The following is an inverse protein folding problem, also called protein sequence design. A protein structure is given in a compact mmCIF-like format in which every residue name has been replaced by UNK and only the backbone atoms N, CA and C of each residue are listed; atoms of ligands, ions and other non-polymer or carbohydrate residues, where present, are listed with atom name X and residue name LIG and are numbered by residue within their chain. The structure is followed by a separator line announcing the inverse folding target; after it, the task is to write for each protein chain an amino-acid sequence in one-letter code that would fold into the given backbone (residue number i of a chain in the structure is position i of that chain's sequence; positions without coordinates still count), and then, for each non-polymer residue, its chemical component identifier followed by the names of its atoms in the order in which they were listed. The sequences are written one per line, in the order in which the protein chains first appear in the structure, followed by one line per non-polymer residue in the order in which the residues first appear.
data_IF_331619711442
#
_entry.id   IF_331619711442
#
_cell.length_a   1.000
_cell.length_b   1.000
_cell.length_c   1.000
_cell.angle_alpha   90.00
_cell.angle_beta   90.00
_cell.angle_gamma   90.00
#
_symmetry.space_group_name_H-M   'P 1'
#
loop_
_entity.id
_entity.type
_entity.pdbx_description
1 polymer ?
#
# COMPACT_ATOMS: atom_id res chain seq x y z
N UNK A 1 -14.65 38.38 -16.11
CA UNK A 1 -14.21 38.43 -17.38
C UNK A 1 -13.23 37.09 -16.97
N UNK A 2 -12.70 36.23 -16.46
CA UNK A 2 -11.89 35.46 -17.01
C UNK A 2 -12.28 34.18 -16.79
N UNK A 3 -12.58 32.90 -17.58
CA UNK A 3 -13.30 31.59 -17.92
C UNK A 3 -11.70 30.72 -17.42
N UNK A 4 -11.66 30.20 -16.78
CA UNK A 4 -11.11 28.92 -16.22
C UNK A 4 -11.52 27.42 -16.48
N UNK A 5 -11.49 27.31 -17.82
CA UNK A 5 -12.00 26.03 -18.27
C UNK A 5 -11.29 24.67 -17.44
N UNK A 6 -11.93 24.20 -17.15
CA UNK A 6 -11.73 23.03 -15.74
C UNK A 6 -11.80 21.70 -16.98
N UNK A 7 -10.75 21.27 -17.47
CA UNK A 7 -10.79 20.04 -18.40
C UNK A 7 -10.78 18.83 -17.68
N UNK A 8 -12.10 18.08 -17.81
CA UNK A 8 -12.42 17.01 -17.20
C UNK A 8 -11.56 15.87 -17.42
N UNK A 9 -11.04 15.33 -16.65
CA UNK A 9 -10.15 13.89 -16.80
C UNK A 9 -11.22 13.03 -17.59
N UNK A 10 -11.07 12.61 -18.86
CA UNK A 10 -11.72 11.43 -19.13
C UNK A 10 -11.75 10.23 -18.23
N UNK A 11 -12.79 9.65 -17.61
CA UNK A 11 -13.21 8.84 -17.03
C UNK A 11 -12.97 7.83 -18.12
N UNK A 12 -12.06 6.86 -18.20
CA UNK A 12 -11.76 5.17 -19.21
C UNK A 12 -13.02 4.86 -18.26
N UNK A 13 -14.46 4.52 -19.09
CA UNK A 13 -15.24 3.63 -18.43
C UNK A 13 -14.86 2.33 -18.90
N UNK A 14 -14.56 1.77 -18.23
CA UNK A 14 -14.63 -0.08 -18.29
C UNK A 14 -15.76 -0.44 -19.28
N UNK A 15 -15.45 -1.24 -20.02
CA UNK A 15 -16.28 -1.55 -20.96
C UNK A 15 -17.49 -2.53 -20.22
N UNK A 16 -18.99 -2.63 -20.34
CA UNK A 16 -19.59 -2.92 -19.11
C UNK A 16 -19.65 -4.80 -20.36
N UNK A 17 -20.06 -5.81 -19.38
CA UNK A 17 -20.16 -6.98 -19.95
C UNK A 17 -21.27 -7.35 -21.20
N UNK A 18 -21.99 -6.18 -21.56
CA UNK A 18 -23.76 -6.40 -21.79
C UNK A 18 -23.42 -6.29 -23.72
N UNK A 19 -21.98 -6.61 -24.30
CA UNK A 19 -22.00 -5.81 -25.52
C UNK A 19 -21.35 -6.97 -26.19
N UNK A 20 -21.88 -8.36 -25.92
CA UNK A 20 -20.91 -9.27 -26.41
C UNK A 20 -22.10 -10.20 -27.31
N UNK A 21 -23.05 -9.78 -27.53
CA UNK A 21 -24.45 -10.82 -28.38
C UNK A 21 -24.54 -9.82 -29.74
N UNK A 22 -23.73 -9.85 -30.80
CA UNK A 22 -23.90 -9.99 -32.31
C UNK A 22 -23.12 -10.10 -33.16
N UNK A 23 -22.39 -11.25 -32.80
CA UNK A 23 -21.29 -11.39 -33.54
C UNK A 23 -21.77 -13.03 -33.96
N UNK A 24 -23.16 -12.97 -34.89
CA UNK A 24 -23.73 -14.05 -35.56
C UNK A 24 -22.35 -13.93 -36.43
N UNK A 25 -22.21 -15.24 -36.99
CA UNK A 25 -21.03 -15.67 -38.09
C UNK A 25 -21.79 -15.74 -39.23
N UNK A 26 -21.49 -14.93 -40.11
CA UNK A 26 -22.09 -14.47 -41.40
C UNK A 26 -21.65 -15.71 -42.17
N UNK A 27 -22.66 -16.15 -43.14
CA UNK A 27 -23.02 -16.86 -44.33
C UNK A 27 -21.28 -18.26 -44.15
N UNK A 28 -21.99 -19.18 -44.33
CA UNK A 28 -21.29 -20.60 -44.70
C UNK A 28 -21.42 -20.20 -46.42
N UNK A 29 -20.01 -19.38 -46.75
CA UNK A 29 -19.13 -19.67 -48.24
C UNK A 29 -19.40 -21.21 -48.34
N UNK A 30 -19.51 -21.78 -49.42
CA UNK A 30 -19.36 -22.67 -50.18
C UNK A 30 -18.49 -23.32 -49.93
N UNK A 31 -18.31 -24.04 -49.42
CA UNK A 31 -16.18 -24.84 -49.72
C UNK A 31 -16.40 -24.96 -50.92
N UNK A 32 -15.36 -24.54 -51.15
CA UNK A 32 -14.65 -24.77 -52.65
C UNK A 32 -14.74 -26.47 -52.61
N UNK A 33 -15.36 -27.19 -53.52
CA UNK A 33 -15.04 -28.52 -54.12
C UNK A 33 -13.89 -28.77 -54.99
N UNK A 34 -13.20 -29.33 -53.90
CA UNK A 34 -11.58 -29.36 -53.96
C UNK A 34 -12.30 -30.97 -54.36
N UNK A 35 -11.80 -31.07 -55.41
CA UNK A 35 -11.28 -32.98 -55.60
C UNK A 35 -10.00 -33.21 -55.49
N UNK A 36 -9.77 -33.43 -54.06
CA UNK A 36 -8.72 -33.59 -53.19
C UNK A 36 -8.38 -35.36 -53.38
N UNK A 37 -7.19 -36.39 -53.06
CA UNK A 37 -7.23 -37.42 -52.68
C UNK A 37 -8.03 -37.54 -51.24
N UNK A 38 -7.79 -39.02 -50.77
CA UNK A 38 -8.46 -39.27 -49.35
C UNK A 38 -6.82 -39.14 -48.71
N UNK A 39 -6.26 -39.40 -49.62
CA UNK A 39 -4.43 -39.39 -48.42
C UNK A 39 -4.65 -37.35 -48.89
N UNK A 40 -4.89 -36.68 -49.43
CA UNK A 40 -4.53 -34.99 -49.16
C UNK A 40 -5.43 -34.54 -48.03
N UNK A 41 -6.77 -35.43 -48.27
CA UNK A 41 -7.37 -35.15 -46.87
C UNK A 41 -7.07 -35.30 -46.08
N UNK A 42 -6.53 -36.71 -45.34
CA UNK A 42 -5.97 -36.80 -44.45
C UNK A 42 -4.65 -36.40 -43.84
N UNK A 43 -3.68 -35.69 -44.70
CA UNK A 43 -2.26 -35.03 -44.23
C UNK A 43 -3.09 -33.74 -43.87
N UNK A 44 -4.05 -32.60 -44.91
CA UNK A 44 -4.56 -31.45 -44.21
C UNK A 44 -5.49 -31.98 -42.81
N UNK A 45 -6.04 -32.77 -42.25
CA UNK A 45 -6.30 -33.45 -41.32
C UNK A 45 -5.66 -33.22 -40.26
N UNK A 46 -4.49 -33.79 -40.49
CA UNK A 46 -3.08 -34.12 -39.31
C UNK A 46 -2.27 -32.69 -39.29
N UNK A 47 -2.09 -31.48 -40.24
CA UNK A 47 -1.79 -30.28 -40.42
C UNK A 47 -2.63 -29.90 -39.73
N UNK A 48 -4.05 -29.55 -39.34
CA UNK A 48 -4.94 -28.75 -39.20
C UNK A 48 -5.45 -29.45 -37.10
N UNK A 49 -5.34 -30.92 -37.00
CA UNK A 49 -5.10 -31.35 -35.15
C UNK A 49 -3.91 -30.69 -34.97
N UNK A 50 -2.68 -30.68 -35.44
CA UNK A 50 -1.62 -30.32 -34.82
C UNK A 50 -1.44 -29.03 -34.59
N UNK A 51 -2.48 -28.31 -35.31
CA UNK A 51 -2.34 -26.41 -35.57
C UNK A 51 -3.15 -26.46 -34.39
N UNK A 52 -4.48 -26.98 -34.51
CA UNK A 52 -5.48 -26.81 -32.81
C UNK A 52 -4.49 -27.41 -31.54
N UNK A 53 -3.68 -28.23 -31.52
CA UNK A 53 -3.45 -28.43 -30.78
C UNK A 53 -1.86 -27.12 -30.09
N UNK A 54 -1.33 -26.85 -31.01
CA UNK A 54 -0.30 -25.74 -30.63
C UNK A 54 -0.81 -24.63 -30.49
N UNK A 55 -2.59 -24.05 -30.54
CA UNK A 55 -2.78 -23.28 -30.75
C UNK A 55 -3.54 -23.19 -29.19
N UNK A 56 -4.03 -24.53 -28.90
CA UNK A 56 -4.44 -24.76 -27.27
C UNK A 56 -3.57 -24.75 -26.16
N UNK A 57 -2.39 -25.18 -26.50
CA UNK A 57 -1.54 -24.94 -25.96
C UNK A 57 -1.16 -23.52 -25.39
N UNK A 58 -0.71 -22.78 -26.37
CA UNK A 58 -0.62 -21.24 -26.38
C UNK A 58 -1.47 -20.75 -25.82
N UNK A 59 -2.68 -20.93 -25.83
CA UNK A 59 -3.80 -20.24 -25.31
C UNK A 59 -3.89 -20.86 -23.76
N UNK A 60 -3.80 -22.03 -23.51
CA UNK A 60 -3.26 -22.35 -21.89
C UNK A 60 -2.58 -21.39 -21.36
N UNK A 61 -1.15 -21.27 -22.13
CA UNK A 61 0.03 -21.01 -21.28
C UNK A 61 -0.48 -19.33 -21.33
N UNK A 62 -1.02 -18.55 -22.33
CA UNK A 62 -1.59 -17.02 -22.16
C UNK A 62 -2.77 -16.59 -21.03
N UNK A 63 -3.67 -17.97 -20.74
CA UNK A 63 -4.29 -17.77 -19.49
C UNK A 63 -3.66 -17.33 -18.43
N UNK A 64 -2.89 -18.60 -18.29
CA UNK A 64 -1.94 -18.57 -17.12
C UNK A 64 -1.38 -17.76 -16.54
N UNK A 65 -0.57 -17.06 -17.87
CA UNK A 65 0.15 -15.97 -17.37
C UNK A 65 -0.61 -15.04 -17.31
N UNK A 66 -1.60 -14.48 -17.80
CA UNK A 66 -2.40 -13.77 -17.48
C UNK A 66 -3.28 -13.21 -16.34
N UNK A 67 -3.52 -14.60 -15.59
CA UNK A 67 -4.05 -14.94 -14.55
C UNK A 67 -2.53 -14.32 -13.35
N UNK A 68 -1.88 -14.74 -13.07
CA UNK A 68 -0.78 -14.60 -12.75
C UNK A 68 0.00 -12.58 -12.94
N UNK A 69 -0.51 -12.43 -14.08
CA UNK A 69 -0.38 -11.18 -14.19
C UNK A 69 -1.66 -10.09 -13.51
N UNK A 70 -2.56 -10.67 -13.49
CA UNK A 70 -4.16 -9.77 -12.93
C UNK A 70 -3.73 -10.00 -11.28
N UNK A 71 -3.48 -11.61 -10.89
CA UNK A 71 -3.03 -11.19 -9.23
C UNK A 71 -1.76 -10.59 -8.71
N UNK A 72 -0.80 -10.36 -9.44
CA UNK A 72 0.65 -9.78 -9.23
C UNK A 72 0.05 -8.03 -9.36
N UNK A 73 -0.56 -7.53 -10.63
CA UNK A 73 -1.32 -6.38 -10.49
C UNK A 73 -1.65 -5.55 -9.33
N UNK A 74 -2.86 -6.78 -8.82
CA UNK A 74 -3.54 -6.45 -7.56
C UNK A 74 -3.06 -6.37 -6.55
N UNK A 75 -2.08 -7.08 -6.20
CA UNK A 75 -0.91 -6.75 -5.04
C UNK A 75 -0.21 -5.90 -5.09
N UNK A 76 0.36 -5.84 -6.28
CA UNK A 76 1.31 -4.38 -6.22
C UNK A 76 0.47 -2.80 -6.09
N UNK A 77 -0.74 -3.05 -6.75
CA UNK A 77 -1.85 -1.63 -6.12
C UNK A 77 -1.92 -1.87 -4.62
N UNK A 78 -2.15 -2.81 -4.11
CA UNK A 78 -2.49 -2.41 -2.86
C UNK A 78 -1.12 -2.36 -1.53
N UNK A 79 -0.27 -2.66 -2.35
CA UNK A 79 1.21 -2.53 -1.65
C UNK A 79 1.92 -1.27 -2.24
N UNK A 80 1.41 -0.63 -3.35
CA UNK A 80 1.96 0.82 -3.96
C UNK A 80 0.75 2.01 -2.58
N UNK A 81 -0.42 1.32 -2.57
CA UNK A 81 -1.30 2.45 -1.65
C UNK A 81 -0.39 2.18 -0.18
N UNK A 82 -0.22 1.52 0.12
CA UNK A 82 0.13 1.13 1.66
C UNK A 82 1.48 1.67 1.98
N UNK A 83 2.58 1.86 0.89
CA UNK A 83 3.87 2.50 0.99
C UNK A 83 3.11 3.80 0.84
N UNK A 84 2.68 4.35 0.37
CA UNK A 84 2.53 5.83 0.14
C UNK A 84 1.70 6.46 1.39
N UNK A 85 1.11 5.18 1.92
CA UNK A 85 0.84 6.06 3.33
C UNK A 85 1.45 5.96 4.47
N UNK A 86 2.35 4.98 4.65
CA UNK A 86 3.69 4.86 5.23
C UNK A 86 4.49 6.32 4.94
N UNK A 87 5.33 6.32 3.80
CA UNK A 87 5.84 7.52 3.38
C UNK A 87 5.21 8.85 3.88
N UNK A 88 3.75 8.86 3.34
CA UNK A 88 3.16 10.47 4.18
C UNK A 88 3.17 10.49 5.57
N UNK A 89 2.58 8.99 6.17
CA UNK A 89 2.88 9.46 7.39
C UNK A 89 3.92 9.48 8.17
N UNK A 90 5.18 9.13 7.77
CA UNK A 90 6.28 9.35 8.14
C UNK A 90 6.87 10.64 8.59
N UNK A 91 6.76 11.21 6.90
CA UNK A 91 6.98 12.60 6.73
C UNK A 91 5.92 13.87 7.27
N UNK A 92 4.97 13.30 8.02
CA UNK A 92 4.50 13.90 9.22
C UNK A 92 4.84 13.83 10.41
N UNK A 93 5.49 12.85 10.63
CA UNK A 93 5.96 12.74 12.35
C UNK A 93 6.42 13.58 12.64
N UNK A 94 7.17 14.72 12.07
CA UNK A 94 8.43 16.13 12.46
C UNK A 94 7.46 17.22 13.00
N UNK A 95 5.97 16.98 12.26
CA UNK A 95 5.09 18.21 12.62
C UNK A 95 4.25 17.68 14.07
N UNK A 96 4.01 16.47 14.46
CA UNK A 96 3.49 15.59 15.67
C UNK A 96 4.77 16.05 16.67
N UNK A 97 6.13 15.50 16.33
CA UNK A 97 7.26 15.95 17.40
C UNK A 97 7.15 17.43 17.73
N UNK A 98 6.77 18.55 16.98
CA UNK A 98 6.91 19.81 17.22
C UNK A 98 5.82 19.94 18.23
N UNK A 99 4.45 19.88 18.28
CA UNK A 99 3.39 20.09 18.70
C UNK A 99 3.51 19.37 20.04
N UNK A 100 4.27 18.29 20.47
CA UNK A 100 4.54 17.43 21.83
C UNK A 100 5.37 18.32 22.21
N UNK A 101 6.55 19.42 21.42
CA UNK A 101 7.94 19.88 22.47
C UNK A 101 6.59 21.14 22.31
N UNK A 102 6.28 21.65 21.99
CA UNK A 102 5.37 22.89 22.19
C UNK A 102 4.68 23.02 22.93
N UNK A 103 3.07 21.69 23.66
CA UNK A 103 2.82 21.26 24.60
C UNK A 103 3.73 21.35 26.16
N UNK A 104 4.40 20.59 26.03
CA UNK A 104 5.88 20.29 27.05
C UNK A 104 6.44 21.57 27.30
N UNK A 105 6.95 22.68 26.26
CA UNK A 105 7.47 23.82 26.39
C UNK A 105 6.36 24.69 27.25
N UNK A 106 5.00 24.65 26.74
CA UNK A 106 4.05 25.55 27.63
C UNK A 106 3.82 25.11 29.23
N UNK A 107 3.99 23.73 29.12
CA UNK A 107 3.85 23.18 30.90
C UNK A 107 4.82 23.84 31.32
N UNK A 108 6.40 23.47 30.68
CA UNK A 108 7.61 23.97 31.73
C UNK A 108 7.86 25.63 31.93
N UNK A 109 6.75 26.73 31.06
CA UNK A 109 7.09 28.22 31.11
C UNK A 109 5.71 28.19 32.35
N UNK A 110 5.00 27.13 32.64
CA UNK A 110 4.19 27.15 34.01
C UNK A 110 2.62 27.65 33.23
N UNK A 111 2.22 27.79 31.45
CA UNK A 111 1.20 28.10 30.57
C UNK A 111 0.52 26.77 30.34
N UNK A 112 0.77 25.78 30.86
CA UNK A 112 0.54 24.63 30.24
C UNK A 112 -1.11 24.25 30.41
N UNK A 113 -1.91 25.18 31.29
CA UNK A 113 -3.71 25.53 31.45
C UNK A 113 -3.73 26.18 30.69
N UNK A 114 -3.11 26.92 29.52
CA UNK A 114 -3.83 28.27 28.95
C UNK A 114 -4.49 27.67 27.71
N UNK A 115 -5.37 29.07 27.63
CA UNK A 115 -6.34 28.25 25.87
C UNK A 115 -5.41 28.09 24.68
N UNK A 116 -4.19 28.25 24.75
CA UNK A 116 -3.59 28.05 23.65
C UNK A 116 -2.64 26.70 23.82
N UNK A 117 -2.21 26.63 25.16
CA UNK A 117 -1.96 25.38 24.96
C UNK A 117 -2.97 24.05 24.84
N UNK A 118 -4.61 24.06 25.18
CA UNK A 118 -5.44 23.45 25.26
C UNK A 118 -5.58 22.89 23.56
N UNK A 119 -5.74 24.37 23.01
CA UNK A 119 -6.00 24.61 21.36
C UNK A 119 -4.92 23.72 20.88
N UNK A 120 -3.40 23.69 21.32
CA UNK A 120 -2.34 22.52 20.34
C UNK A 120 -2.31 20.78 20.87
N UNK A 121 -3.17 20.73 22.25
CA UNK A 121 -3.36 19.57 22.50
C UNK A 121 -4.29 19.05 21.84
N UNK A 122 -5.47 19.80 21.38
CA UNK A 122 -6.73 19.66 20.50
C UNK A 122 -6.56 19.37 18.99
N UNK A 123 -5.60 19.75 18.53
CA UNK A 123 -5.14 19.61 17.42
C UNK A 123 -3.95 18.48 16.74
N UNK A 124 -3.22 18.14 18.10
CA UNK A 124 -2.38 17.17 18.02
C UNK A 124 -3.31 15.92 18.22
N UNK A 125 -4.07 16.21 19.25
CA UNK A 125 -5.33 14.55 19.24
C UNK A 125 -6.16 14.80 18.12
N UNK A 126 -6.55 15.61 17.42
CA UNK A 126 -6.87 15.62 15.94
C UNK A 126 -6.28 14.50 14.70
N UNK A 127 -5.04 15.56 14.72
CA UNK A 127 -4.23 14.57 14.25
C UNK A 127 -3.58 12.96 13.88
N UNK A 128 -3.47 12.56 15.75
CA UNK A 128 -3.22 11.79 15.75
C UNK A 128 -4.45 10.39 15.99
N UNK A 129 -5.75 11.42 15.78
CA UNK A 129 -6.86 10.46 15.52
C UNK A 129 -6.97 9.66 13.67
N UNK A 130 -6.91 11.11 13.49
CA UNK A 130 -6.78 11.05 11.76
C UNK A 130 -5.70 10.13 11.63
N UNK A 131 -4.65 9.92 11.14
CA UNK A 131 -3.41 8.87 11.46
C UNK A 131 -3.67 7.45 11.96
N UNK A 132 -4.43 7.37 12.89
CA UNK A 132 -4.47 6.49 13.56
C UNK A 132 -6.08 5.57 12.99
N UNK A 133 -6.71 6.34 11.92
CA UNK A 133 -7.61 5.93 10.98
C UNK A 133 -6.47 5.16 9.56
N UNK A 134 -5.73 5.49 9.43
CA UNK A 134 -5.09 5.17 8.05
C UNK A 134 -3.99 4.27 9.05
N UNK A 135 -4.25 3.65 10.26
CA UNK A 135 -3.16 2.63 10.60
C UNK A 135 -1.86 3.02 11.52
N UNK A 136 -2.23 4.42 11.96
CA UNK A 136 -0.85 5.07 12.97
C UNK A 136 -1.07 4.33 14.16
N UNK A 137 -0.06 3.95 15.05
CA UNK A 137 0.07 3.25 16.32
C UNK A 137 1.42 3.60 17.14
N UNK A 138 1.54 4.43 18.09
CA UNK A 138 2.36 4.57 18.74
C UNK A 138 3.17 2.90 19.48
N UNK A 139 4.29 3.09 19.17
CA UNK A 139 5.26 1.83 20.10
C UNK A 139 5.20 2.23 21.55
N UNK A 140 4.65 0.57 22.11
CA UNK A 140 5.10 0.86 23.75
C UNK A 140 6.00 1.31 24.02
N UNK A 141 6.58 2.06 24.83
CA UNK A 141 8.39 2.45 25.05
C UNK A 141 8.25 2.90 26.47
N UNK A 142 7.74 3.87 27.31
CA UNK A 142 8.12 3.94 28.57
C UNK A 142 7.94 3.33 29.42
N UNK A 143 8.75 2.65 30.13
CA UNK A 143 8.63 1.98 31.13
C UNK A 143 8.45 0.08 31.01
N UNK A 144 8.35 0.01 29.43
CA UNK A 144 8.89 -1.47 29.14
C UNK A 144 10.22 -1.78 29.06
N UNK A 145 10.27 -2.79 28.63
CA UNK A 145 11.60 -3.35 28.26
C UNK A 145 12.49 -2.98 26.75
N UNK A 146 13.76 -2.57 26.70
CA UNK A 146 14.17 -2.53 25.54
C UNK A 146 14.19 -3.44 24.66
N UNK A 147 13.26 -3.12 23.09
CA UNK A 147 13.27 -4.47 21.92
C UNK A 147 14.18 -3.59 21.34
N UNK A 148 15.32 -3.91 20.54
CA UNK A 148 16.18 -3.45 19.42
C UNK A 148 15.54 -3.59 18.10
N UNK A 149 13.93 -4.23 18.18
CA UNK A 149 13.15 -4.20 16.56
C UNK A 149 12.66 -2.98 16.58
N UNK A 150 12.22 -2.79 17.62
CA UNK A 150 11.19 -0.98 17.77
C UNK A 150 11.82 0.27 18.40
N UNK A 151 12.85 -0.05 19.62
CA UNK A 151 13.32 1.10 20.09
C UNK A 151 15.39 0.97 19.51
N UNK A 152 15.36 2.37 19.50
CA UNK A 152 16.44 2.82 19.44
C UNK A 152 17.23 3.11 20.58
N UNK A 153 18.34 3.02 21.25
CA UNK A 153 19.14 3.61 22.32
C UNK A 153 20.40 4.32 22.24
N UNK A 154 19.87 5.76 22.35
CA UNK A 154 20.78 6.79 21.79
C UNK A 154 21.28 7.36 23.42
N UNK A 155 21.33 7.08 24.71
CA UNK A 155 21.56 7.24 25.53
C UNK A 155 21.49 6.20 26.66
N UNK A 156 22.55 5.77 27.13
CA UNK A 156 22.59 4.55 28.96
C UNK A 156 23.04 5.38 29.80
N UNK A 157 22.29 4.49 31.11
CA UNK A 157 22.22 5.26 32.62
C UNK A 157 22.63 3.95 33.19
N UNK A 158 23.59 4.13 33.90
CA UNK A 158 23.66 3.02 34.88
C UNK A 158 22.67 3.37 36.66
N UNK A 159 21.69 2.80 36.17
CA UNK A 159 21.08 3.33 37.34
C UNK A 159 19.76 1.85 37.24
N UNK A 160 19.59 1.74 38.27
CA UNK A 160 17.72 0.39 38.32
C UNK A 160 18.43 -0.76 37.49
N UNK A 161 16.94 -1.78 37.05
CA UNK A 161 17.37 -2.92 36.38
C UNK A 161 17.94 -2.67 35.22
N UNK A 162 18.55 -3.23 34.65
CA UNK A 162 19.08 -3.30 33.48
C UNK A 162 18.19 -3.79 32.02
N UNK A 163 18.25 -3.16 31.41
CA UNK A 163 17.11 -3.26 30.28
C UNK A 163 15.93 -2.43 29.94
N UNK A 164 15.41 -1.89 31.16
CA UNK A 164 14.60 -1.29 31.14
C UNK A 164 14.49 0.42 30.42
N UNK A 165 13.77 0.86 29.67
CA UNK A 165 13.70 2.04 29.14
C UNK A 165 13.20 2.92 30.01
N UNK A 166 14.20 4.24 30.54
CA UNK A 166 14.27 5.25 31.58
C UNK A 166 12.91 6.34 31.01
N UNK A 167 13.58 6.70 30.13
CA UNK A 167 12.99 7.97 29.16
C UNK A 167 12.86 7.62 27.88
N UNK A 168 11.98 8.72 27.14
CA UNK A 168 11.77 8.67 25.64
C UNK A 168 11.77 10.08 24.91
N UNK A 169 13.15 9.99 24.64
CA UNK A 169 13.04 11.33 23.65
C UNK A 169 12.59 11.75 22.69
N UNK A 170 11.90 10.68 21.72
CA UNK A 170 11.46 10.76 20.78
C UNK A 170 10.20 9.31 20.81
N UNK A 171 9.25 9.60 20.17
CA UNK A 171 7.98 8.65 20.21
C UNK A 171 7.99 7.42 19.27
N UNK A 172 8.30 6.18 19.28
CA UNK A 172 8.31 5.39 17.64
C UNK A 172 6.92 5.13 17.51
N UNK A 173 7.00 4.94 16.25
CA UNK A 173 5.71 4.62 15.11
C UNK A 173 5.45 4.01 14.23
N UNK A 174 4.73 2.75 14.16
CA UNK A 174 3.82 1.76 13.13
C UNK A 174 2.90 2.02 12.44
N UNK A 175 2.83 1.79 11.27
CA UNK A 175 1.56 1.18 10.27
C UNK A 175 1.63 0.24 9.89
N UNK A 176 0.48 -0.33 10.62
CA UNK A 176 -0.05 -1.52 10.79
C UNK A 176 1.30 -2.75 11.19
N UNK A 177 1.97 -3.73 10.22
CA UNK A 177 2.64 -4.24 11.09
C UNK A 177 4.18 -3.94 10.64
N UNK A 178 4.50 -2.60 10.07
CA UNK A 178 5.95 -2.32 9.70
C UNK A 178 5.79 -0.69 10.81
N UNK A 179 7.12 -0.70 11.30
CA UNK A 179 7.57 0.38 11.83
C UNK A 179 8.43 0.99 11.09
N UNK A 180 8.04 2.59 11.71
CA UNK A 180 8.06 3.60 10.27
C UNK A 180 8.82 4.39 10.84
N UNK A 181 9.44 4.49 12.23
CA UNK A 181 9.97 5.43 13.13
C UNK A 181 10.03 4.41 14.10
N UNK A 182 11.36 4.12 15.14
CA UNK A 182 12.34 3.75 15.87
C UNK A 182 11.61 4.45 17.16
N UNK A 183 11.64 3.98 18.23
CA UNK A 183 11.65 5.36 19.43
C UNK A 183 12.70 5.54 19.67
N UNK A 184 13.06 6.82 20.22
CA UNK A 184 14.88 6.90 20.73
C UNK A 184 14.57 6.91 22.10
N UNK A 185 15.33 6.17 22.79
CA UNK A 185 15.09 6.00 24.28
C UNK A 185 16.25 6.31 25.22
N UNK A 186 16.27 6.36 26.22
CA UNK A 186 17.43 5.82 27.44
C UNK A 186 17.12 4.85 27.94
N UNK A 187 18.12 3.98 28.34
CA UNK A 187 18.22 2.71 28.62
C UNK A 187 18.68 2.74 29.99
N UNK A 188 18.51 1.89 30.88
CA UNK A 188 19.36 1.53 31.82
C UNK A 188 19.94 0.17 31.56
N UNK A 189 21.40 0.37 31.84
CA UNK A 189 22.39 -0.08 32.07
C UNK A 189 23.19 -0.69 33.53
N UNK A 190 24.39 -1.90 33.29
CA UNK A 190 24.36 -2.60 35.00
C UNK A 190 25.67 -1.61 35.22
#
# INVERSE_FOLDING_TARGET
MNNINAENPEIIEEPSPEQTEQDQPQTAEEAPETEGTVEEWKAALEIAVRQRDEYLDSLRRTQADFQNFKRRNQTARSDGYDDGVRETLAAMLPVIDNLERAIEAAVKSGEGDSPMADGVRMTLKSMLEGAGRLGLEELPSEGCEFDPEIHHAVMREQTGEPGKILEVFQKGYKVKDRVIRYAMVKVSVE
#
